data_IF_996040167663
#
_entry.id   IF_996040167663
#
_cell.length_a   1.000
_cell.length_b   1.000
_cell.length_c   1.000
_cell.angle_alpha   90.00
_cell.angle_beta   90.00
_cell.angle_gamma   90.00
#
_symmetry.space_group_name_H-M   'P 1'
#
loop_
_entity.id
_entity.type
_entity.pdbx_description
1 polymer ?
#
# COMPACT_ATOMS: atom_id res chain seq x y z
N UNK A 1 -35.96 -4.67 34.62
CA UNK A 1 -34.63 -3.95 34.06
C UNK A 1 -34.47 -4.37 32.70
N UNK A 2 -34.63 -3.69 32.29
CA UNK A 2 -34.11 -4.04 30.33
C UNK A 2 -32.88 -4.33 30.50
N UNK A 3 -32.03 -5.44 30.35
CA UNK A 3 -30.52 -5.52 30.04
C UNK A 3 -30.77 -6.18 28.59
N UNK A 4 -29.50 -5.05 27.53
CA UNK A 4 -29.63 -4.68 25.91
C UNK A 4 -28.90 -5.84 25.53
N UNK A 5 -30.14 -5.83 24.33
CA UNK A 5 -29.25 -6.50 23.03
C UNK A 5 -27.27 -6.36 22.74
N UNK A 6 -26.92 -6.76 22.91
CA UNK A 6 -25.59 -6.54 22.06
C UNK A 6 -25.82 -7.65 20.40
N UNK A 7 -25.95 -6.86 19.58
CA UNK A 7 -25.65 -7.25 17.71
C UNK A 7 -24.00 -7.17 18.08
N UNK A 8 -23.42 -8.59 18.18
CA UNK A 8 -22.09 -8.90 18.16
C UNK A 8 -21.95 -9.14 16.15
N UNK A 9 -21.69 -8.06 15.48
CA UNK A 9 -21.85 -8.06 14.19
C UNK A 9 -20.09 -8.51 14.03
N UNK A 10 -20.07 -9.48 13.81
CA UNK A 10 -18.50 -10.62 13.34
C UNK A 10 -18.92 -10.20 11.76
N UNK A 11 -18.03 -9.37 10.87
CA UNK A 11 -18.52 -10.00 9.43
C UNK A 11 -17.85 -10.78 9.25
N UNK A 12 -19.16 -11.32 8.36
CA UNK A 12 -19.47 -12.47 7.66
C UNK A 12 -18.52 -13.02 7.10
N UNK A 13 -17.54 -13.89 6.95
CA UNK A 13 -16.76 -14.48 6.22
C UNK A 13 -17.45 -15.41 5.02
N UNK A 14 -17.28 -14.37 3.61
CA UNK A 14 -18.20 -14.75 2.56
C UNK A 14 -17.39 -15.55 1.71
N UNK A 15 -17.85 -17.14 1.48
CA UNK A 15 -17.38 -17.43 0.12
C UNK A 15 -18.30 -17.17 -0.78
N UNK A 16 -18.19 -17.70 -2.35
CA UNK A 16 -17.20 -18.79 -2.95
C UNK A 16 -17.17 -18.26 -4.70
N UNK A 17 -16.32 -18.80 -4.79
CA UNK A 17 -15.60 -18.65 -6.54
C UNK A 17 -16.49 -18.06 -7.48
N UNK A 18 -16.30 -17.75 -8.46
CA UNK A 18 -15.92 -17.75 -9.90
C UNK A 18 -15.06 -16.36 -10.43
N UNK A 19 -13.74 -17.27 -11.40
CA UNK A 19 -12.74 -16.89 -11.51
C UNK A 19 -11.64 -16.19 -9.94
N UNK A 20 -10.53 -17.28 -10.33
CA UNK A 20 -9.35 -15.82 -9.00
C UNK A 20 -8.87 -14.87 -9.99
N UNK A 21 -9.95 -13.96 -9.87
CA UNK A 21 -9.33 -12.76 -10.55
C UNK A 21 -7.76 -12.47 -9.90
N UNK A 22 -6.56 -12.64 -10.25
CA UNK A 22 -5.90 -12.25 -9.43
C UNK A 22 -6.00 -11.09 -8.21
N UNK A 23 -6.00 -11.34 -7.21
CA UNK A 23 -6.15 -10.87 -6.04
C UNK A 23 -4.92 -9.20 -5.98
N UNK A 24 -5.14 -8.33 -6.61
CA UNK A 24 -4.09 -7.09 -6.73
C UNK A 24 -3.52 -6.40 -5.10
N UNK A 25 -2.57 -6.03 -4.59
CA UNK A 25 -2.43 -4.99 -3.79
C UNK A 25 -1.82 -4.00 -3.93
N UNK A 26 -2.02 -2.64 -2.99
CA UNK A 26 -0.95 -1.89 -3.09
C UNK A 26 -0.18 -1.55 -2.00
N UNK A 27 0.83 -1.57 -2.50
CA UNK A 27 2.07 -0.88 -1.43
C UNK A 27 2.45 0.25 -1.61
N UNK A 28 1.94 1.80 -0.44
CA UNK A 28 2.34 2.91 -0.65
C UNK A 28 3.72 3.46 -1.00
N UNK A 29 3.57 4.70 -1.17
CA UNK A 29 4.91 4.52 -1.19
C UNK A 29 5.19 5.93 -0.87
N UNK A 30 6.10 6.26 0.69
CA UNK A 30 6.31 6.84 1.44
C UNK A 30 6.99 8.23 1.04
N UNK A 31 6.37 9.20 1.67
CA UNK A 31 6.79 10.79 1.93
C UNK A 31 8.28 10.85 1.42
N UNK A 32 9.02 11.20 0.61
CA UNK A 32 10.61 11.19 0.73
C UNK A 32 11.53 9.81 -0.56
N UNK A 33 10.24 9.23 -0.41
CA UNK A 33 11.15 8.03 -2.17
C UNK A 33 11.36 9.28 -3.41
N UNK A 34 12.54 9.05 -3.57
CA UNK A 34 13.17 9.46 -4.77
C UNK A 34 12.55 9.29 -5.97
N UNK A 35 12.04 10.14 -6.92
CA UNK A 35 11.29 10.21 -7.95
C UNK A 35 12.04 9.08 -8.98
N UNK A 36 13.73 8.48 -9.01
CA UNK A 36 14.19 7.63 -9.83
C UNK A 36 14.19 6.45 -9.50
N UNK A 37 14.04 6.04 -7.81
CA UNK A 37 13.48 4.92 -7.75
C UNK A 37 12.23 4.29 -7.80
N UNK A 38 10.69 5.66 -8.24
CA UNK A 38 9.84 5.11 -8.11
C UNK A 38 9.63 4.57 -9.74
N UNK A 39 10.78 5.38 -10.82
CA UNK A 39 10.56 5.29 -11.95
C UNK A 39 11.83 4.06 -12.55
N UNK A 40 12.11 3.74 -11.70
CA UNK A 40 13.37 2.12 -11.92
C UNK A 40 12.06 1.05 -11.38
N UNK A 41 11.65 0.85 -10.40
CA UNK A 41 10.62 0.28 -9.95
C UNK A 41 9.69 -0.19 -11.09
N UNK A 42 8.99 0.93 -11.58
CA UNK A 42 7.82 0.67 -12.73
C UNK A 42 8.36 0.35 -14.55
N UNK A 43 10.06 0.62 -14.41
CA UNK A 43 10.47 0.02 -15.54
C UNK A 43 10.79 -1.42 -14.79
N UNK A 44 11.27 -2.38 -14.02
CA UNK A 44 11.87 -3.39 -13.18
C UNK A 44 10.76 -4.48 -13.28
N UNK A 45 9.99 -3.92 -12.17
CA UNK A 45 8.33 -4.52 -11.82
C UNK A 45 7.10 -4.75 -13.12
N UNK A 46 6.31 -5.64 -12.75
CA UNK A 46 4.98 -5.12 -13.18
C UNK A 46 4.17 -4.88 -12.41
N UNK A 47 4.15 -3.57 -12.41
CA UNK A 47 2.86 -2.79 -11.36
C UNK A 47 2.51 -1.82 -11.72
N UNK A 48 0.81 -1.30 -11.66
CA UNK A 48 0.55 -0.07 -11.93
C UNK A 48 1.07 1.09 -11.06
N UNK A 49 1.34 2.06 -11.13
CA UNK A 49 1.74 3.17 -10.35
C UNK A 49 -0.08 4.35 -10.15
N UNK A 50 -0.52 3.75 -8.83
CA UNK A 50 -2.02 4.32 -8.57
C UNK A 50 -2.10 5.57 -7.46
N UNK A 51 -3.01 6.45 -7.28
CA UNK A 51 -2.91 7.83 -6.65
C UNK A 51 -4.17 6.98 -5.10
N UNK A 52 -3.78 7.29 -4.47
CA UNK A 52 -4.69 6.99 -3.25
C UNK A 52 -5.27 8.19 -2.54
N UNK A 53 -6.49 8.31 -2.21
CA UNK A 53 -6.52 9.07 -1.20
C UNK A 53 -6.78 8.57 0.13
N UNK A 54 -5.54 8.74 0.89
CA UNK A 54 -5.35 8.16 2.48
C UNK A 54 -5.68 9.53 3.29
N UNK A 55 -5.87 9.77 4.41
CA UNK A 55 -5.96 10.60 5.60
C UNK A 55 -4.37 10.00 6.05
N UNK A 56 -3.74 10.36 6.23
CA UNK A 56 -2.20 10.24 6.84
C UNK A 56 -1.81 11.31 7.83
N UNK A 57 -1.50 10.73 8.69
CA UNK A 57 -1.15 11.32 10.14
C UNK A 57 0.51 11.29 10.44
N UNK A 58 1.14 11.47 9.16
CA UNK A 58 2.79 11.70 8.87
C UNK A 58 3.16 13.15 9.92
N UNK A 59 4.52 13.20 10.90
CA UNK A 59 5.60 14.00 10.69
C UNK A 59 4.42 15.26 11.51
N UNK A 60 4.54 15.58 12.51
CA UNK A 60 3.78 17.01 12.69
C UNK A 60 2.55 17.50 12.02
N UNK A 61 1.71 16.70 11.07
CA UNK A 61 0.83 17.10 10.36
C UNK A 61 -0.59 16.62 10.81
N UNK A 62 -1.27 17.67 11.57
CA UNK A 62 -3.08 17.33 12.00
C UNK A 62 -3.87 17.54 10.75
N UNK A 63 -3.98 16.08 10.40
CA UNK A 63 -5.73 15.78 9.84
C UNK A 63 -5.82 16.34 8.23
N UNK A 64 -4.71 16.61 7.57
CA UNK A 64 -5.08 16.96 6.06
C UNK A 64 -4.74 15.72 5.37
N UNK A 65 -5.60 15.56 4.67
CA UNK A 65 -6.24 14.45 3.31
C UNK A 65 -4.93 14.62 2.54
N UNK A 66 -4.16 13.81 2.29
CA UNK A 66 -3.06 13.45 0.63
C UNK A 66 -2.97 12.73 -0.01
N UNK A 67 -3.06 13.22 -1.30
CA UNK A 67 -3.31 11.80 -2.55
C UNK A 67 -1.26 11.42 -2.25
N UNK A 68 -1.56 10.07 -1.97
CA UNK A 68 -0.24 9.54 -1.98
C UNK A 68 -0.37 8.25 -3.06
N UNK A 69 0.95 8.37 -3.66
CA UNK A 69 1.09 7.11 -4.45
C UNK A 69 1.09 5.75 -4.03
N UNK A 70 0.85 4.99 -4.96
CA UNK A 70 1.23 3.50 -4.68
C UNK A 70 1.24 2.78 -5.48
N UNK A 71 2.06 1.38 -5.33
CA UNK A 71 2.73 0.59 -6.45
C UNK A 71 1.17 -0.64 -6.57
N UNK A 72 0.58 -0.77 -7.49
CA UNK A 72 -0.42 -1.79 -7.71
C UNK A 72 0.27 -2.94 -8.35
N UNK A 73 0.04 -4.57 -7.90
CA UNK A 73 0.37 -4.98 -8.35
C UNK A 73 -0.11 -7.05 -7.38
N UNK A 74 0.27 -7.75 -8.21
CA UNK A 74 0.20 -9.30 -7.35
C UNK A 74 0.67 -8.99 -6.04
N UNK A 75 0.56 -10.06 -5.17
CA UNK A 75 1.24 -9.91 -4.10
C UNK A 75 2.53 -10.50 -4.31
N UNK A 76 3.11 -11.14 -4.75
CA UNK A 76 4.53 -11.72 -5.17
C UNK A 76 5.44 -11.08 -5.67
N UNK A 77 4.71 -10.17 -6.08
CA UNK A 77 5.60 -8.78 -7.10
C UNK A 77 5.84 -7.44 -6.31
N UNK A 78 4.70 -7.30 -5.80
CA UNK A 78 4.65 -6.39 -4.28
C UNK A 78 5.64 -6.21 -3.37
N UNK A 79 5.47 -7.87 -2.44
CA UNK A 79 6.49 -8.12 -1.71
C UNK A 79 8.27 -7.93 -2.53
N UNK A 80 7.94 -8.67 -3.71
CA UNK A 80 9.97 -8.08 -4.33
C UNK A 80 9.95 -6.51 -4.81
N UNK A 81 8.96 -5.53 -4.75
CA UNK A 81 8.99 -4.33 -4.75
C UNK A 81 8.81 -3.62 -3.78
N UNK A 82 8.61 -4.19 -2.41
CA UNK A 82 9.32 -3.94 -1.13
C UNK A 82 10.49 -3.81 -0.96
N UNK A 83 11.12 -4.98 -1.12
CA UNK A 83 12.61 -5.00 -0.63
C UNK A 83 13.16 -4.64 -1.60
N UNK A 84 13.28 -4.26 -2.82
CA UNK A 84 13.77 -3.42 -3.90
C UNK A 84 13.87 -2.33 -3.25
N UNK A 85 12.65 -1.38 -3.04
CA UNK A 85 12.46 0.05 -2.53
C UNK A 85 13.59 0.49 -1.44
N UNK A 86 13.13 -1.04 -0.33
CA UNK A 86 14.10 -0.30 0.57
C UNK A 86 15.68 -0.60 0.74
N UNK A 87 16.09 -1.66 -0.35
CA UNK A 87 17.39 -1.57 -0.48
C UNK A 87 17.67 -0.14 -0.98
N UNK A 88 17.54 0.40 -2.37
CA UNK A 88 17.54 1.39 -2.96
C UNK A 88 17.33 2.92 -2.14
N UNK A 89 16.63 2.71 -1.08
CA UNK A 89 16.47 3.84 -0.51
C UNK A 89 17.91 3.56 0.75
N UNK A 90 18.10 2.56 1.16
CA UNK A 90 19.17 2.67 2.12
C UNK A 90 20.35 3.05 1.21
N UNK A 91 21.01 2.79 0.17
CA UNK A 91 21.54 3.13 -0.75
C UNK A 91 21.86 4.74 -0.80
N UNK A 92 20.48 4.69 -1.32
CA UNK A 92 20.60 6.74 -1.48
C UNK A 92 20.55 7.57 -0.21
N UNK A 93 20.19 7.05 1.30
CA UNK A 93 20.53 7.75 2.51
C UNK A 93 22.05 7.31 2.53
N UNK A 94 22.68 6.01 2.51
CA UNK A 94 24.17 6.09 2.47
C UNK A 94 24.97 7.51 1.35
N UNK A 95 24.73 7.74 0.46
CA UNK A 95 25.05 8.43 -0.48
C UNK A 95 25.83 7.96 -1.69
N UNK A 96 24.96 6.15 -2.36
CA UNK A 96 25.66 5.80 -2.76
C UNK A 96 25.24 5.48 -4.04
#
# INVERSE_FOLDING_TARGET
MAEEEMHENAPKKAGNSAEAEEELFDLLIPPGVPRSIIAEIIRKFDVELVERKQRLHFANMEGDEREILAFRGTRPVVEKVQDFMFTELKKFIAGE
#
